data_IF_044917763201
#
_entry.id   IF_044917763201
#
_cell.length_a   1.000
_cell.length_b   1.000
_cell.length_c   1.000
_cell.angle_alpha   90.00
_cell.angle_beta   90.00
_cell.angle_gamma   90.00
#
_symmetry.space_group_name_H-M   'P 1'
#
loop_
_entity.id
_entity.type
_entity.pdbx_description
1 polymer ?
#
# COMPACT_ATOMS: atom_id res chain seq x y z
N UNK A 1 -10.27 -4.37 4.14
CA UNK A 1 -9.06 -4.47 4.10
C UNK A 1 -7.83 -4.30 2.79
N UNK A 2 -6.65 -4.60 2.34
CA UNK A 2 -5.90 -4.26 1.29
C UNK A 2 -6.52 -5.65 0.56
N UNK A 3 -6.47 -6.47 1.03
CA UNK A 3 -7.54 -7.65 0.26
C UNK A 3 -8.60 -7.43 -0.59
N UNK A 4 -9.60 -6.57 0.40
CA UNK A 4 -10.93 -6.27 -0.49
C UNK A 4 -10.50 -5.26 -1.94
N UNK A 5 -9.47 -4.14 -1.57
CA UNK A 5 -8.87 -3.43 -2.45
C UNK A 5 -8.95 -4.06 -4.04
N UNK A 6 -8.24 -5.08 -3.62
CA UNK A 6 -7.19 -6.18 -4.47
C UNK A 6 -8.22 -7.25 -5.05
N UNK A 7 -9.46 -7.28 -4.37
CA UNK A 7 -10.59 -8.72 -4.85
C UNK A 7 -11.74 -7.40 -6.03
N UNK A 8 -11.60 -6.25 -5.29
CA UNK A 8 -12.29 -5.19 -6.18
C UNK A 8 -11.47 -4.72 -7.97
N UNK A 9 -10.04 -4.55 -7.87
CA UNK A 9 -9.65 -4.25 -8.83
C UNK A 9 -8.62 -4.80 -9.78
N UNK A 10 -7.96 -5.96 -8.61
CA UNK A 10 -7.84 -7.24 -9.36
C UNK A 10 -7.98 -8.70 -9.45
N UNK A 11 -9.51 -9.06 -8.75
CA UNK A 11 -10.21 -9.66 -9.32
C UNK A 11 -9.90 -11.19 -7.52
N UNK A 12 -10.78 -12.22 -7.65
CA UNK A 12 -11.27 -12.64 -6.14
C UNK A 12 -9.53 -13.58 -6.41
N UNK A 13 -9.20 -14.11 -7.03
CA UNK A 13 -7.98 -14.56 -7.18
C UNK A 13 -6.27 -14.59 -7.02
N UNK A 14 -6.31 -12.98 -7.33
CA UNK A 14 -5.50 -12.64 -6.45
C UNK A 14 -5.69 -12.18 -4.68
N UNK A 15 -7.35 -11.66 -4.71
CA UNK A 15 -7.22 -11.94 -3.44
C UNK A 15 -7.52 -13.00 -2.07
N UNK A 16 -7.54 -14.29 -3.31
CA UNK A 16 -7.55 -15.67 -2.61
C UNK A 16 -6.13 -15.78 -2.29
N UNK A 17 -5.18 -15.71 -2.95
CA UNK A 17 -3.58 -15.55 -3.17
C UNK A 17 -3.34 -14.93 -1.60
N UNK A 18 -3.31 -13.43 -2.23
CA UNK A 18 -3.25 -12.53 -0.73
C UNK A 18 -3.45 -13.31 0.44
N UNK A 19 -5.13 -13.74 0.70
CA UNK A 19 -5.25 -13.76 1.91
C UNK A 19 -4.57 -15.52 2.40
N UNK A 20 -3.70 -16.06 1.65
CA UNK A 20 -2.92 -17.46 2.10
C UNK A 20 -1.55 -17.45 1.98
N UNK A 21 -1.01 -15.98 1.62
CA UNK A 21 0.36 -15.97 1.99
C UNK A 21 0.89 -15.62 3.45
N UNK A 22 2.03 -15.90 3.64
CA UNK A 22 2.55 -15.51 5.38
C UNK A 22 3.10 -14.24 5.41
N UNK A 23 2.52 -13.59 6.60
CA UNK A 23 2.77 -11.94 7.24
C UNK A 23 4.51 -11.23 6.20
N UNK A 24 4.93 -12.08 5.90
CA UNK A 24 6.42 -11.49 5.09
C UNK A 24 6.02 -11.06 3.51
N UNK A 25 5.85 -12.02 2.88
CA UNK A 25 4.99 -11.88 1.78
C UNK A 25 3.90 -10.77 1.66
N UNK A 26 2.57 -10.87 2.72
CA UNK A 26 2.35 -9.69 2.54
C UNK A 26 2.83 -8.22 2.84
N UNK A 27 3.62 -7.84 3.97
CA UNK A 27 4.44 -6.90 4.09
C UNK A 27 5.22 -6.24 2.67
N UNK A 28 5.92 -7.26 1.88
CA UNK A 28 6.52 -7.29 0.91
C UNK A 28 5.34 -6.59 -0.33
N UNK A 29 4.41 -7.28 -0.59
CA UNK A 29 3.15 -6.77 -1.13
C UNK A 29 2.60 -5.77 -1.43
N UNK A 30 2.43 -5.24 0.37
CA UNK A 30 1.87 -3.82 0.30
C UNK A 30 2.46 -2.91 0.25
N UNK A 31 4.33 -2.94 0.51
CA UNK A 31 5.42 -1.91 0.24
C UNK A 31 5.22 -1.69 -1.20
N UNK A 32 4.89 -3.03 -1.91
CA UNK A 32 5.09 -2.90 -4.14
C UNK A 32 4.06 -1.95 -4.07
N UNK A 33 3.13 -2.34 -3.61
CA UNK A 33 1.50 -1.37 -3.93
C UNK A 33 2.09 -0.59 -3.26
N UNK A 34 2.11 0.30 -2.24
CA UNK A 34 2.01 1.39 -1.89
C UNK A 34 3.26 2.32 -2.54
N UNK A 35 4.53 1.59 -3.31
CA UNK A 35 5.76 2.33 -3.69
C UNK A 35 4.84 2.73 -5.43
N UNK A 36 4.43 1.47 -5.72
CA UNK A 36 3.62 2.03 -7.33
C UNK A 36 2.59 2.96 -7.49
N UNK A 37 1.56 3.04 -6.40
CA UNK A 37 0.78 4.09 -6.33
C UNK A 37 1.38 5.43 -6.08
N UNK A 38 2.67 5.88 -5.10
CA UNK A 38 3.41 6.67 -5.08
C UNK A 38 4.24 7.44 -6.14
N UNK A 39 4.42 6.06 -6.95
CA UNK A 39 5.44 6.70 -7.82
C UNK A 39 4.97 6.26 -9.75
N UNK A 40 3.81 5.54 -9.37
CA UNK A 40 2.94 5.61 -10.75
C UNK A 40 2.50 6.82 -11.38
N UNK A 41 1.82 6.62 -12.39
CA UNK A 41 0.61 7.65 -12.36
C UNK A 41 -0.36 6.70 -12.21
N UNK A 42 -0.59 6.80 -11.39
CA UNK A 42 -2.53 6.91 -10.35
C UNK A 42 -3.01 8.20 -9.82
N UNK A 43 -4.00 8.21 -10.26
CA UNK A 43 -4.97 9.04 -9.76
C UNK A 43 -5.63 8.60 -8.13
N UNK A 44 -4.98 8.04 -7.79
CA UNK A 44 -5.30 7.57 -5.89
C UNK A 44 -4.33 8.40 -5.35
N UNK A 45 -5.40 8.83 -3.77
CA UNK A 45 -4.45 9.89 -3.50
C UNK A 45 -3.16 8.89 -2.38
N UNK A 46 -2.03 9.17 -2.51
CA UNK A 46 -1.20 8.89 -1.89
C UNK A 46 -0.30 10.11 -1.68
N UNK A 47 0.15 10.17 -0.42
CA UNK A 47 1.30 11.37 0.59
C UNK A 47 1.93 10.53 0.48
N UNK A 48 3.54 11.47 0.43
CA UNK A 48 4.78 11.00 0.27
C UNK A 48 5.69 11.87 1.07
N UNK A 49 6.01 12.01 2.32
CA UNK A 49 6.31 12.30 3.23
C UNK A 49 8.42 12.18 3.13
N UNK A 50 9.07 12.94 3.59
CA UNK A 50 10.24 12.86 3.42
C UNK A 50 11.17 13.67 4.91
N UNK A 51 11.29 12.88 5.84
CA UNK A 51 12.12 13.04 7.17
C UNK A 51 13.34 12.99 6.88
N UNK A 52 14.17 13.93 7.29
CA UNK A 52 15.93 13.78 7.10
C UNK A 52 16.14 14.19 8.94
N UNK A 53 16.78 13.38 9.28
CA UNK A 53 17.36 13.72 10.72
C UNK A 53 18.85 13.43 10.91
N UNK A 54 19.56 13.93 11.44
CA UNK A 54 20.54 14.14 11.83
C UNK A 54 20.66 14.00 13.20
N UNK A 55 22.04 13.01 13.77
CA UNK A 55 22.01 12.76 14.95
C UNK A 55 23.58 11.82 15.23
N UNK A 56 24.19 12.50 16.08
CA UNK A 56 25.37 12.35 16.57
C UNK A 56 26.50 11.80 15.22
N UNK A 57 26.43 12.55 14.42
CA UNK A 57 27.29 12.77 12.79
C UNK A 57 26.47 11.27 11.81
N UNK A 58 25.38 10.81 12.36
CA UNK A 58 24.45 9.77 11.38
C UNK A 58 23.23 11.17 10.46
N UNK A 59 23.29 10.58 9.42
CA UNK A 59 22.21 10.70 8.90
C UNK A 59 21.27 9.77 8.61
N UNK A 60 20.20 10.00 8.76
CA UNK A 60 18.98 9.04 8.81
C UNK A 60 17.99 9.54 7.69
N UNK A 61 17.51 9.09 6.65
CA UNK A 61 16.34 9.43 5.94
C UNK A 61 15.41 8.84 6.11
N UNK A 62 13.99 8.76 6.16
CA UNK A 62 13.26 8.16 6.18
C UNK A 62 11.70 8.80 5.40
N UNK A 63 11.07 7.83 4.26
CA UNK A 63 9.97 7.89 3.20
C UNK A 63 9.31 7.63 4.06
N UNK A 64 7.91 8.19 4.31
CA UNK A 64 6.52 7.74 4.70
C UNK A 64 5.53 7.94 3.57
N UNK A 65 4.67 6.50 3.29
CA UNK A 65 3.97 6.66 2.62
C UNK A 65 3.21 6.67 2.83
N UNK A 66 1.59 7.00 2.26
CA UNK A 66 -0.08 7.08 3.15
C UNK A 66 -0.48 6.57 1.65
N UNK A 67 -1.47 5.54 1.47
CA UNK A 67 -2.58 5.78 0.53
C UNK A 67 -3.94 5.70 1.14
N UNK A 68 -4.80 6.10 0.91
CA UNK A 68 -6.28 6.82 1.22
C UNK A 68 -6.66 5.55 0.13
N UNK A 69 -7.21 4.38 0.65
CA UNK A 69 -8.32 3.62 -0.35
C UNK A 69 -9.91 3.65 -0.27
N UNK A 70 -10.18 4.48 -1.47
CA UNK A 70 -11.60 4.72 -1.30
C UNK A 70 -12.35 3.02 -1.54
N UNK A 71 -13.10 2.15 -0.38
CA UNK A 71 -13.68 0.95 -0.62
C UNK A 71 -14.86 1.65 -1.32
N UNK A 72 -15.10 0.89 -2.09
CA UNK A 72 -16.66 0.76 -3.11
C UNK A 72 -17.62 0.90 -1.60
N UNK A 73 -18.47 1.17 -1.49
CA UNK A 73 -19.57 1.03 -0.78
C UNK A 73 -19.84 -0.84 -1.40
N UNK A 74 -20.07 -1.89 -0.85
CA UNK A 74 -21.15 -2.52 -1.02
C UNK A 74 -22.35 -2.46 -1.39
N UNK A 75 -23.32 -2.15 -2.45
CA UNK A 75 -24.25 -2.39 -2.72
C UNK A 75 -25.02 -2.90 -1.59
N UNK A 76 -26.16 -2.47 -0.99
CA UNK A 76 -26.94 -3.50 0.21
C UNK A 76 -27.63 -4.33 -1.26
N UNK A 77 -27.57 -5.15 -1.23
CA UNK A 77 -28.75 -6.26 -1.75
C UNK A 77 -29.38 -6.86 -0.85
#
# INVERSE_FOLDING_TARGET
MLEDYIRTNYGDDYARVYKKITDKQHTQIDLNFISILATGNSDLPVSIEKETVIKDGKLKVRYILETELKYPKTSEE
#
